data_IF_306618310204
#
_entry.id   IF_306618310204
#
_cell.length_a   1.000
_cell.length_b   1.000
_cell.length_c   1.000
_cell.angle_alpha   90.00
_cell.angle_beta   90.00
_cell.angle_gamma   90.00
#
_symmetry.space_group_name_H-M   'P 1'
#
loop_
_entity.id
_entity.type
_entity.pdbx_description
1 polymer ?
#
# COMPACT_ATOMS: atom_id res chain seq x y z
N UNK A 1 -6.76 -3.56 -20.00
CA UNK A 1 -7.32 -2.95 -18.75
C UNK A 1 -6.23 -2.37 -18.04
N UNK A 2 -6.22 -1.27 -16.49
CA UNK A 2 -5.59 -1.66 -15.76
C UNK A 2 -5.79 -2.41 -14.50
N UNK A 3 -5.16 -3.48 -14.36
CA UNK A 3 -5.93 -3.68 -13.27
C UNK A 3 -6.30 -3.77 -11.95
N UNK A 4 -5.74 -2.14 -11.28
CA UNK A 4 -6.81 -1.68 -10.58
C UNK A 4 -8.25 -1.44 -10.97
N UNK A 5 -8.38 -1.17 -11.95
CA UNK A 5 -9.90 -1.32 -11.95
C UNK A 5 -10.65 -2.60 -12.22
N UNK A 6 -10.03 -3.77 -11.96
CA UNK A 6 -10.93 -5.13 -11.77
C UNK A 6 -11.32 -6.10 -10.53
N UNK A 7 -10.53 -4.86 -9.27
CA UNK A 7 -10.45 -5.73 -8.46
C UNK A 7 -10.96 -4.30 -7.41
N UNK A 8 -11.22 -3.19 -8.24
CA UNK A 8 -11.84 -1.63 -7.56
C UNK A 8 -12.35 -1.26 -6.16
N UNK A 9 -13.37 -2.25 -6.32
CA UNK A 9 -14.51 -2.31 -4.93
C UNK A 9 -13.46 -2.90 -3.76
N UNK A 10 -12.87 -3.53 -4.14
CA UNK A 10 -11.55 -4.65 -2.90
C UNK A 10 -10.75 -3.54 -2.23
N UNK A 11 -9.84 -3.28 -3.77
CA UNK A 11 -8.90 -2.29 -3.29
C UNK A 11 -9.40 -0.60 -2.02
N UNK A 12 -10.64 -0.65 -3.28
CA UNK A 12 -10.97 0.94 -2.27
C UNK A 12 -11.73 0.66 -0.75
N UNK A 13 -12.26 -0.88 -0.64
CA UNK A 13 -12.15 -1.36 0.90
C UNK A 13 -10.78 -1.15 1.52
N UNK A 14 -10.07 -1.43 1.15
CA UNK A 14 -8.31 -1.36 1.75
C UNK A 14 -7.74 -0.50 2.07
N UNK A 15 -7.69 0.86 1.20
CA UNK A 15 -7.20 1.90 1.18
C UNK A 15 -8.74 2.82 2.41
N UNK A 16 -9.68 2.72 2.41
CA UNK A 16 -11.11 3.41 3.26
C UNK A 16 -10.04 2.42 4.85
N UNK A 17 -9.60 1.11 5.01
CA UNK A 17 -9.67 0.69 6.52
C UNK A 17 -8.12 1.06 6.47
N UNK A 18 -7.23 1.86 5.97
CA UNK A 18 -6.18 2.08 6.09
C UNK A 18 -6.28 3.69 6.35
N UNK A 19 -7.10 4.44 5.97
CA UNK A 19 -7.65 6.13 6.15
C UNK A 19 -8.46 5.77 7.37
N UNK A 20 -8.95 4.92 8.07
CA UNK A 20 -9.70 4.59 9.47
C UNK A 20 -8.41 4.88 10.48
N UNK A 21 -7.07 3.67 10.00
CA UNK A 21 -5.95 3.98 10.80
C UNK A 21 -5.30 4.99 11.32
N UNK A 22 -5.47 5.74 10.19
CA UNK A 22 -4.48 7.17 10.27
C UNK A 22 -5.17 8.80 10.47
N UNK A 23 -6.84 8.25 10.49
CA UNK A 23 -7.57 8.99 11.01
C UNK A 23 -7.50 8.59 13.03
N UNK A 24 -7.65 7.53 12.86
CA UNK A 24 -7.47 6.99 14.73
C UNK A 24 -6.09 7.15 15.16
N UNK A 25 -5.18 7.07 14.26
CA UNK A 25 -3.34 7.88 14.91
C UNK A 25 -3.22 9.05 14.97
N UNK A 26 -4.01 10.24 13.85
CA UNK A 26 -3.83 11.67 14.71
C UNK A 26 -4.88 11.47 15.54
N UNK A 27 -6.04 11.10 15.96
CA UNK A 27 -6.88 11.57 16.88
C UNK A 27 -5.93 11.07 18.11
N UNK A 28 -4.99 10.09 18.25
CA UNK A 28 -3.79 9.55 19.33
C UNK A 28 -3.11 10.93 19.74
N UNK A 29 -3.05 11.45 18.69
CA UNK A 29 -1.64 12.35 19.12
C UNK A 29 -2.33 14.32 19.20
N UNK A 30 -3.48 14.20 18.90
CA UNK A 30 -4.26 15.14 19.17
C UNK A 30 -4.63 15.50 20.31
N UNK A 31 -4.58 14.05 21.43
CA UNK A 31 -4.92 14.68 22.73
C UNK A 31 -4.18 15.39 23.65
N UNK A 32 -5.03 16.27 24.67
CA UNK A 32 -4.10 16.78 25.32
C UNK A 32 -3.04 16.15 26.32
N UNK A 33 -2.05 17.03 26.70
CA UNK A 33 -0.95 16.05 27.26
C UNK A 33 -1.48 15.88 28.94
N UNK A 34 -1.38 14.59 29.13
CA UNK A 34 -2.63 13.92 30.02
C UNK A 34 -3.52 13.00 30.16
N UNK A 35 -3.69 12.88 28.68
CA UNK A 35 -5.21 12.40 28.18
C UNK A 35 -4.30 11.31 26.84
N UNK A 36 -3.14 11.77 26.57
CA UNK A 36 -2.35 11.12 25.26
C UNK A 36 -2.37 9.69 25.37
N UNK A 37 -2.75 8.71 24.67
CA UNK A 37 -2.75 7.38 24.80
C UNK A 37 -0.64 6.90 25.23
N UNK A 38 -0.61 5.49 25.58
CA UNK A 38 0.64 5.17 25.73
C UNK A 38 1.04 5.69 24.60
N UNK A 39 2.43 5.65 24.85
CA UNK A 39 3.70 6.15 23.29
C UNK A 39 3.87 4.08 22.92
N UNK A 40 3.71 3.57 23.54
CA UNK A 40 3.81 1.84 23.21
C UNK A 40 2.33 2.16 21.96
N UNK A 41 1.06 1.82 22.50
CA UNK A 41 0.05 2.46 21.50
C UNK A 41 0.11 2.97 20.69
N UNK A 42 0.65 4.47 20.55
CA UNK A 42 1.13 5.16 19.05
C UNK A 42 2.06 4.34 17.91
N UNK A 43 2.96 3.47 18.55
CA UNK A 43 3.72 2.93 17.91
C UNK A 43 3.35 1.52 17.51
N UNK A 44 2.38 0.63 17.96
CA UNK A 44 1.44 -0.36 16.91
C UNK A 44 0.46 -0.02 16.58
N UNK A 45 0.13 1.32 16.66
CA UNK A 45 -1.06 1.90 15.15
C UNK A 45 0.19 2.50 14.05
N UNK A 46 1.35 2.99 14.24
CA UNK A 46 1.99 3.35 13.39
C UNK A 46 2.63 2.53 12.23
N UNK A 47 2.87 0.92 13.23
CA UNK A 47 3.29 -0.55 12.63
C UNK A 47 2.20 -0.94 11.91
N UNK A 48 0.92 -0.98 12.13
CA UNK A 48 -0.41 -0.80 11.89
C UNK A 48 -0.56 -0.71 10.91
N UNK A 49 -0.56 0.64 10.43
CA UNK A 49 -0.65 1.46 9.13
C UNK A 49 0.29 1.08 8.37
N UNK A 50 1.83 1.21 8.65
CA UNK A 50 2.49 0.59 7.97
C UNK A 50 2.33 -0.96 7.26
N UNK A 51 2.20 -1.66 7.92
CA UNK A 51 2.09 -3.39 7.67
C UNK A 51 0.65 -3.36 6.81
N UNK A 52 -0.35 -2.25 6.88
CA UNK A 52 -1.48 -2.41 6.12
C UNK A 52 -0.74 -1.67 4.27
N UNK A 53 -0.73 -0.53 4.46
CA UNK A 53 -0.01 0.06 3.52
C UNK A 53 0.63 -1.23 2.62
N UNK A 54 1.82 -1.36 3.40
CA UNK A 54 2.58 -2.48 2.65
C UNK A 54 1.97 -3.84 2.23
N UNK A 55 1.22 -4.11 2.86
CA UNK A 55 0.26 -5.42 2.21
C UNK A 55 -0.24 -4.69 1.00
N UNK A 56 -0.78 -3.91 0.69
CA UNK A 56 -1.59 -2.90 -0.63
C UNK A 56 -0.59 -3.32 -1.34
N UNK A 57 0.42 -2.44 -1.25
CA UNK A 57 1.62 -2.35 -2.11
C UNK A 57 1.74 -3.77 -2.83
N UNK A 58 1.89 -5.04 -2.03
CA UNK A 58 2.47 -6.33 -2.51
C UNK A 58 1.19 -6.96 -3.35
N UNK A 59 -0.28 -6.71 -3.26
CA UNK A 59 -1.21 -7.01 -3.66
C UNK A 59 -1.15 -6.78 -5.12
N UNK A 60 -0.98 -5.37 -5.10
CA UNK A 60 -0.94 -4.50 -6.38
C UNK A 60 -0.02 -4.84 -7.42
N UNK A 61 1.61 -5.08 -6.37
CA UNK A 61 2.56 -5.25 -7.10
C UNK A 61 2.16 -6.33 -7.45
N UNK A 62 1.92 -7.99 -7.52
CA UNK A 62 1.42 -9.19 -7.70
C UNK A 62 0.42 -9.30 -9.02
N UNK A 63 -0.54 -8.72 -8.64
CA UNK A 63 -1.41 -7.82 -9.56
C UNK A 63 -0.84 -7.64 -11.28
N UNK A 64 -0.18 -6.68 -11.10
CA UNK A 64 0.59 -5.79 -11.77
C UNK A 64 1.78 -6.63 -12.93
N UNK A 65 1.88 -7.70 -11.79
CA UNK A 65 3.37 -8.30 -12.62
C UNK A 65 2.40 -9.66 -13.28
N UNK A 66 1.84 -10.11 -12.90
CA UNK A 66 0.88 -11.38 -13.53
C UNK A 66 0.51 -10.41 -14.75
N UNK A 67 -0.45 -9.69 -14.57
CA UNK A 67 -0.80 -9.10 -16.07
C UNK A 67 -0.48 -8.27 -17.07
N UNK A 68 1.09 -7.07 -16.82
CA UNK A 68 1.27 -6.49 -17.67
C UNK A 68 2.87 -6.60 -18.10
N UNK A 69 3.47 -8.25 -16.80
CA UNK A 69 4.47 -8.52 -17.39
C UNK A 69 4.79 -10.22 -17.46
N UNK A 70 3.86 -10.78 -17.46
CA UNK A 70 4.01 -12.29 -17.37
C UNK A 70 2.84 -12.79 -18.81
N UNK A 71 1.57 -11.79 -18.49
CA UNK A 71 0.82 -11.88 -19.17
C UNK A 71 0.99 -11.74 -21.10
N UNK A 72 1.96 -10.67 -20.85
CA UNK A 72 2.24 -9.35 -21.84
C UNK A 72 2.87 -10.29 -23.25
N UNK A 73 1.50 -10.30 -24.15
CA UNK A 73 2.13 -10.56 -25.68
C UNK A 73 3.65 -9.56 -26.56
N UNK A 74 3.38 -8.66 -25.78
CA UNK A 74 4.42 -7.92 -27.04
C UNK A 74 5.55 -7.82 -25.78
N UNK A 75 6.60 -8.21 -26.53
CA UNK A 75 8.47 -7.88 -25.78
C UNK A 75 8.30 -6.76 -25.04
N UNK A 76 8.00 -5.48 -25.90
CA UNK A 76 7.89 -4.17 -25.55
C UNK A 76 7.67 -3.86 -24.66
N UNK A 77 6.13 -3.66 -24.32
CA UNK A 77 5.34 -3.57 -23.40
C UNK A 77 6.16 -4.32 -22.06
N UNK A 78 6.03 -5.32 -21.98
CA UNK A 78 6.90 -6.36 -21.08
C UNK A 78 7.95 -5.57 -20.46
N UNK A 79 9.12 -5.38 -21.19
CA UNK A 79 10.32 -4.47 -20.93
C UNK A 79 9.92 -3.43 -20.29
N UNK A 80 9.11 -2.43 -20.80
CA UNK A 80 8.70 -1.03 -20.31
C UNK A 80 8.23 -1.32 -18.67
N UNK A 81 7.00 -1.98 -18.29
CA UNK A 81 6.53 -2.30 -17.34
C UNK A 81 7.35 -3.22 -16.16
N UNK A 82 8.22 -4.40 -16.87
CA UNK A 82 9.51 -4.53 -15.77
C UNK A 82 10.50 -3.27 -15.05
N UNK A 83 10.91 -2.38 -16.27
CA UNK A 83 11.38 -1.29 -15.96
C UNK A 83 10.73 -0.58 -14.67
N UNK A 84 9.49 -0.41 -15.14
CA UNK A 84 8.77 0.56 -13.67
C UNK A 84 8.85 -0.66 -12.21
N UNK A 85 8.25 -1.83 -12.73
CA UNK A 85 9.03 -2.73 -11.42
C UNK A 85 10.11 -2.59 -10.56
N UNK A 86 11.30 -2.32 -11.78
CA UNK A 86 12.71 -2.38 -11.37
C UNK A 86 12.83 -0.88 -10.57
N UNK A 87 12.44 0.08 -11.20
CA UNK A 87 12.23 1.44 -10.38
C UNK A 87 11.90 1.23 -8.55
N UNK A 88 10.41 0.72 -8.92
CA UNK A 88 9.78 0.76 -7.44
C UNK A 88 10.58 0.00 -6.66
N UNK A 89 11.09 -1.29 -6.72
CA UNK A 89 11.95 -2.05 -5.82
C UNK A 89 13.36 -1.32 -5.81
N UNK A 90 13.86 -0.57 -6.51
CA UNK A 90 14.86 0.35 -6.41
C UNK A 90 14.54 1.64 -4.56
N UNK A 91 13.38 2.11 -5.30
CA UNK A 91 13.19 3.20 -4.31
C UNK A 91 12.85 2.54 -3.30
N UNK A 92 11.65 1.30 -2.92
CA UNK A 92 11.43 0.55 -1.68
C UNK A 92 12.00 -0.08 -0.84
N UNK A 93 13.00 -0.52 -1.68
CA UNK A 93 13.88 -1.92 -1.01
C UNK A 93 15.27 -1.12 -0.27
N UNK A 94 15.62 0.58 -0.20
CA UNK A 94 16.45 0.87 0.67
C UNK A 94 15.29 1.04 2.08
#
# INVERSE_FOLDING_TARGET
MAHVHKHRKQLLTRVRRIGGQVAALEQALDRPEGEAGDCADVLVQVAAVRGAAHSLLMELLHEHLQEHVVGAEDPQQRADEAAVLVELLRRYGK
#
